data_IF_079992202999
#
_entry.id   IF_079992202999
#
_cell.length_a   1.000
_cell.length_b   1.000
_cell.length_c   1.000
_cell.angle_alpha   90.00
_cell.angle_beta   90.00
_cell.angle_gamma   90.00
#
_symmetry.space_group_name_H-M   'P 1'
#
loop_
_entity.id
_entity.type
_entity.pdbx_description
1 polymer ?
#
# COMPACT_ATOMS: atom_id res chain seq x y z
N UNK A 1 -12.15 4.47 6.25
CA UNK A 1 -10.90 5.11 5.71
C UNK A 1 -10.56 5.84 5.64
N UNK A 2 -11.49 7.28 6.51
CA UNK A 2 -11.17 8.29 6.92
C UNK A 2 -10.31 8.24 8.20
N UNK A 3 -10.58 7.20 9.28
CA UNK A 3 -10.16 6.90 10.67
C UNK A 3 -8.81 6.22 10.40
N UNK A 4 -8.16 5.59 9.17
CA UNK A 4 -6.90 5.33 9.11
C UNK A 4 -6.09 6.36 8.45
N UNK A 5 -6.75 7.46 7.59
CA UNK A 5 -5.61 8.28 7.04
C UNK A 5 -5.33 9.59 7.97
N UNK A 6 -6.46 9.92 8.96
CA UNK A 6 -6.42 10.53 10.73
C UNK A 6 -4.99 9.69 11.30
N UNK A 7 -5.11 8.83 11.50
CA UNK A 7 -4.18 8.01 12.04
C UNK A 7 -2.69 8.36 11.82
N UNK A 8 -2.80 8.10 10.36
CA UNK A 8 -1.56 8.45 9.95
C UNK A 8 -0.83 10.14 9.50
N UNK A 9 -2.00 10.62 9.32
CA UNK A 9 -1.84 12.54 8.94
C UNK A 9 -1.37 13.03 10.57
N UNK A 10 -1.94 12.24 11.95
CA UNK A 10 -2.02 12.94 13.13
C UNK A 10 -0.46 12.54 13.58
N UNK A 11 0.50 11.31 12.62
CA UNK A 11 1.67 11.06 12.90
C UNK A 11 2.98 11.75 12.07
N UNK A 12 2.50 12.57 11.14
CA UNK A 12 3.17 13.33 10.73
C UNK A 12 4.01 14.43 11.30
N UNK A 13 5.55 14.41 11.17
CA UNK A 13 6.72 14.68 11.55
C UNK A 13 7.15 16.02 10.69
N UNK A 14 7.65 17.10 11.25
CA UNK A 14 8.30 18.19 10.61
C UNK A 14 9.63 17.88 9.46
N UNK A 15 8.98 17.31 8.36
CA UNK A 15 10.32 16.70 7.54
C UNK A 15 9.51 16.87 6.41
N UNK A 16 10.36 16.90 4.86
CA UNK A 16 9.96 16.47 3.36
C UNK A 16 10.01 14.92 3.79
N UNK A 17 8.95 14.72 2.68
CA UNK A 17 8.18 13.23 2.56
C UNK A 17 8.88 12.79 1.24
N UNK A 18 8.87 11.27 1.20
CA UNK A 18 8.80 10.38 -0.17
C UNK A 18 8.39 9.49 -0.41
N UNK A 19 8.02 9.30 -1.98
CA UNK A 19 6.75 8.31 -1.85
C UNK A 19 8.08 7.52 -2.87
N UNK A 20 8.23 6.12 -2.36
CA UNK A 20 9.10 5.68 -2.93
C UNK A 20 8.13 4.35 -3.11
N UNK A 21 8.43 3.42 -4.60
CA UNK A 21 7.59 2.68 -5.51
C UNK A 21 8.61 1.15 -5.19
N UNK A 22 8.35 0.40 -5.29
CA UNK A 22 8.85 -1.07 -5.32
C UNK A 22 8.43 -1.99 -5.96
N UNK A 23 8.48 -2.41 -7.28
CA UNK A 23 7.74 -3.02 -8.26
C UNK A 23 8.32 -4.04 -8.37
N UNK A 24 7.61 -5.56 -8.34
CA UNK A 24 7.86 -6.86 -8.80
C UNK A 24 8.00 -6.56 -10.18
N UNK A 25 9.01 -7.40 -11.29
CA UNK A 25 8.64 -7.58 -12.12
C UNK A 25 7.60 -8.80 -13.07
N UNK A 26 7.53 -8.75 -14.29
CA UNK A 26 6.09 -9.41 -14.77
C UNK A 26 6.13 -11.19 -14.75
N UNK A 27 7.93 -11.09 -14.56
CA UNK A 27 7.99 -12.52 -14.52
C UNK A 27 7.50 -13.33 -13.45
N UNK A 28 7.57 -12.10 -12.11
CA UNK A 28 7.60 -12.65 -11.19
C UNK A 28 6.14 -12.84 -10.73
N UNK A 29 4.70 -12.48 -11.30
CA UNK A 29 3.58 -12.07 -11.34
C UNK A 29 3.28 -13.39 -10.74
N UNK A 30 3.02 -15.00 -11.53
CA UNK A 30 2.64 -16.16 -11.84
C UNK A 30 2.86 -16.54 -10.41
N UNK A 31 4.20 -15.86 -10.10
CA UNK A 31 4.71 -16.48 -8.91
C UNK A 31 3.86 -16.13 -7.34
N UNK A 32 3.77 -14.66 -7.83
CA UNK A 32 3.22 -13.72 -6.66
C UNK A 32 1.68 -14.40 -6.79
N UNK A 33 0.96 -14.60 -7.75
CA UNK A 33 -0.02 -15.29 -7.91
C UNK A 33 -0.44 -16.67 -6.97
N UNK A 34 0.56 -17.49 -7.30
CA UNK A 34 0.20 -18.57 -6.95
C UNK A 34 0.72 -18.31 -5.53
N UNK A 35 1.48 -18.17 -4.48
CA UNK A 35 2.05 -17.49 -3.63
C UNK A 35 1.74 -16.04 -2.83
N UNK A 36 0.68 -15.45 -2.86
CA UNK A 36 -0.02 -14.46 -2.25
C UNK A 36 0.65 -13.77 -1.27
N UNK A 37 0.43 -15.08 0.24
CA UNK A 37 0.85 -14.59 1.12
C UNK A 37 2.31 -14.12 1.36
N UNK A 38 3.20 -15.28 1.34
CA UNK A 38 4.64 -15.31 0.81
C UNK A 38 4.98 -14.23 0.55
N UNK A 39 4.27 -14.12 -0.62
CA UNK A 39 5.18 -12.83 -2.13
C UNK A 39 4.86 -11.31 -1.43
N UNK A 40 3.90 -11.00 -0.82
CA UNK A 40 2.94 -9.75 -0.69
C UNK A 40 4.07 -9.86 0.56
N UNK A 41 4.17 -10.31 1.77
CA UNK A 41 5.20 -10.34 2.36
C UNK A 41 6.37 -9.81 2.65
N UNK A 42 6.62 -11.03 1.62
CA UNK A 42 8.55 -10.58 1.30
C UNK A 42 8.58 -9.37 0.42
N UNK A 43 7.67 -8.91 -0.18
CA UNK A 43 7.61 -7.96 -0.98
C UNK A 43 7.88 -6.42 0.04
N UNK A 44 7.32 -6.35 0.92
CA UNK A 44 6.58 -5.42 2.32
C UNK A 44 7.73 -5.44 3.14
N UNK A 45 8.29 -6.40 3.18
CA UNK A 45 9.21 -6.98 4.49
C UNK A 45 10.98 -6.00 3.84
N UNK A 46 11.23 -7.22 2.56
CA UNK A 46 12.29 -6.20 2.09
C UNK A 46 12.32 -4.87 1.08
N UNK A 47 11.36 -4.29 0.84
CA UNK A 47 11.06 -2.93 0.52
C UNK A 47 11.55 -2.05 2.21
N UNK A 48 10.92 -2.41 3.07
CA UNK A 48 11.63 -1.52 4.32
C UNK A 48 13.00 -1.89 4.85
N UNK A 49 13.29 -3.31 4.46
CA UNK A 49 14.62 -3.21 5.29
C UNK A 49 15.72 -2.89 4.46
N UNK A 50 15.50 -2.54 2.51
CA UNK A 50 15.92 -1.83 2.50
C UNK A 50 16.18 -0.12 2.47
N UNK A 51 15.03 0.22 2.47
CA UNK A 51 14.71 1.84 2.94
C UNK A 51 15.90 2.39 4.30
N UNK A 52 15.42 1.13 5.13
CA UNK A 52 16.58 0.89 6.64
C UNK A 52 17.73 1.03 6.36
N UNK A 53 18.00 0.06 5.74
CA UNK A 53 19.55 -0.16 5.44
C UNK A 53 20.27 0.83 4.50
N UNK A 54 19.55 1.73 4.13
CA UNK A 54 19.65 3.15 3.14
C UNK A 54 20.25 3.90 4.26
N UNK A 55 18.87 4.38 5.25
CA UNK A 55 18.56 5.55 6.32
C UNK A 55 19.91 4.86 7.57
N UNK A 56 20.22 4.11 8.02
CA UNK A 56 21.40 4.21 8.37
C UNK A 56 22.89 4.15 8.09
N UNK A 57 22.66 3.93 6.69
CA UNK A 57 24.30 4.25 5.81
C UNK A 57 24.79 5.51 5.10
N UNK A 58 23.26 6.28 4.88
CA UNK A 58 23.36 7.67 4.91
C UNK A 58 23.76 8.44 5.83
N UNK A 59 24.91 9.07 5.41
CA UNK A 59 25.71 10.38 6.36
C UNK A 59 24.99 11.34 7.06
N UNK A 60 23.59 11.89 6.72
CA UNK A 60 22.35 12.61 7.50
C UNK A 60 21.85 11.78 8.18
N UNK A 61 20.81 10.79 7.94
CA UNK A 61 20.48 10.23 8.29
C UNK A 61 20.02 9.66 9.50
N UNK A 62 22.04 8.73 9.24
CA UNK A 62 22.54 7.64 10.59
C UNK A 62 21.77 7.51 11.63
N UNK A 63 20.55 6.34 11.72
CA UNK A 63 19.14 5.96 12.29
C UNK A 63 18.21 5.04 11.23
N UNK A 64 17.26 4.43 12.50
CA UNK A 64 16.10 4.29 11.89
C UNK A 64 15.10 4.87 11.26
N UNK A 65 14.81 5.11 10.25
CA UNK A 65 13.73 5.98 9.43
C UNK A 65 12.25 5.15 10.36
N UNK A 66 11.38 6.25 9.31
CA UNK A 66 9.85 5.76 9.59
C UNK A 66 9.55 5.52 8.71
N UNK A 67 8.21 4.45 8.01
CA UNK A 67 7.40 4.40 6.47
C UNK A 67 6.46 4.04 7.14
N UNK A 68 5.37 4.38 6.34
CA UNK A 68 3.57 4.00 5.75
C UNK A 68 4.36 2.88 4.48
N UNK A 69 3.67 1.72 4.74
CA UNK A 69 3.70 0.65 3.52
C UNK A 69 2.72 0.50 3.17
N UNK A 70 2.29 0.79 1.74
CA UNK A 70 1.15 0.29 1.43
C UNK A 70 1.09 -0.99 -0.07
N UNK A 71 0.73 -1.91 0.09
CA UNK A 71 0.76 -2.92 -0.71
C UNK A 71 -0.52 -2.53 -1.81
N UNK A 72 -0.28 -2.89 -3.71
CA UNK A 72 -1.11 -2.40 -4.00
C UNK A 72 -0.99 -3.47 -5.43
N UNK A 73 -2.24 -4.41 -6.19
CA UNK A 73 -1.69 -5.65 -6.68
C UNK A 73 -2.29 -5.10 -8.10
N UNK A 74 -2.69 -4.29 -8.70
CA UNK A 74 -3.19 -3.86 -9.46
C UNK A 74 -2.79 -3.00 -10.55
N UNK A 75 -2.87 -2.12 -11.99
CA UNK A 75 -2.27 -1.12 -12.60
C UNK A 75 -3.82 -0.40 -12.83
N UNK A 76 -3.77 0.87 -13.06
CA UNK A 76 -4.86 1.90 -13.59
C UNK A 76 -6.34 0.88 -14.64
N UNK A 77 -5.55 -0.04 -15.72
CA UNK A 77 -6.39 -0.89 -16.28
C UNK A 77 -6.45 -2.41 -15.60
N UNK A 78 -6.45 -2.28 -14.64
CA UNK A 78 -6.76 -3.39 -13.77
C UNK A 78 -5.79 -4.64 -14.07
N UNK A 79 -4.89 -4.53 -14.86
CA UNK A 79 -4.22 -5.67 -15.17
C UNK A 79 -3.11 -6.11 -13.26
N UNK A 80 -3.01 -7.13 -13.18
CA UNK A 80 -2.38 -7.75 -12.09
C UNK A 80 -0.54 -7.14 -12.01
N UNK A 81 -0.15 -6.36 -11.15
CA UNK A 81 0.81 -5.68 -11.00
C UNK A 81 1.62 -5.24 -9.64
N UNK A 82 1.79 -6.56 -9.11
CA UNK A 82 2.15 -6.60 -7.22
C UNK A 82 3.56 -5.23 -7.69
N UNK A 83 3.07 -4.11 -6.26
CA UNK A 83 3.96 -3.40 -5.89
C UNK A 83 3.74 -2.38 -4.27
N UNK A 84 4.87 -2.35 -3.60
CA UNK A 84 4.91 -1.44 -2.68
C UNK A 84 5.01 0.03 -2.91
N UNK A 85 4.29 0.49 -2.49
CA UNK A 85 4.27 2.09 -1.99
C UNK A 85 4.91 1.87 -0.30
N UNK A 86 5.99 2.92 0.32
CA UNK A 86 6.32 3.73 0.94
C UNK A 86 6.47 5.46 1.00
N UNK A 87 5.49 5.30 2.28
CA UNK A 87 5.57 7.33 2.76
C UNK A 87 6.54 7.03 3.49
N UNK A 88 7.84 8.09 3.35
CA UNK A 88 8.63 7.68 4.71
C UNK A 88 9.30 9.22 4.46
N UNK A 89 9.18 10.08 5.63
CA UNK A 89 9.93 11.02 6.02
C UNK A 89 11.61 10.86 5.90
N UNK A 90 11.72 12.33 5.44
CA UNK A 90 13.52 12.15 5.24
C UNK A 90 14.17 12.10 6.46
N UNK A 91 13.76 11.11 7.63
CA UNK A 91 14.19 11.76 8.88
C UNK A 91 14.23 10.14 9.81
N UNK A 92 14.99 10.31 10.57
CA UNK A 92 15.74 8.83 10.91
C UNK A 92 15.60 9.56 12.74
N UNK A 93 16.46 8.61 13.48
CA UNK A 93 16.14 8.53 15.20
C UNK A 93 17.20 7.63 15.16
N UNK A 94 18.43 8.62 15.77
CA UNK A 94 19.32 7.74 16.32
C UNK A 94 19.27 7.33 17.59
N UNK A 95 19.13 6.32 18.34
CA UNK A 95 18.69 5.96 19.46
C UNK A 95 19.85 5.44 20.75
N UNK A 96 20.71 5.21 19.70
CA UNK A 96 21.94 5.00 20.73
C UNK A 96 22.59 6.90 20.80
N UNK A 97 22.40 7.86 20.18
CA UNK A 97 22.80 9.22 20.48
C UNK A 97 21.82 9.61 21.25
N UNK A 98 20.57 9.38 21.18
CA UNK A 98 18.74 10.19 21.37
C UNK A 98 18.49 11.33 19.98
N UNK A 99 18.82 10.89 18.98
CA UNK A 99 18.73 12.25 18.48
C UNK A 99 17.95 11.87 17.06
N UNK A 100 17.39 12.88 16.96
CA UNK A 100 16.50 13.13 16.02
C UNK A 100 17.53 14.14 14.73
N UNK A 101 17.63 13.11 13.07
CA UNK A 101 18.35 13.53 12.19
C UNK A 101 17.42 13.72 11.00
N UNK A 102 17.15 14.98 10.19
CA UNK A 102 16.46 15.08 8.98
C UNK A 102 17.40 15.37 8.06
N UNK A 103 17.53 14.97 6.98
CA UNK A 103 17.84 14.80 5.52
C UNK A 103 17.71 15.97 4.83
N UNK A 104 18.57 17.34 4.91
CA UNK A 104 18.22 19.02 4.31
C UNK A 104 17.92 18.67 3.08
N UNK A 105 16.80 19.63 2.22
CA UNK A 105 16.87 19.45 0.86
C UNK A 105 17.89 20.21 0.50
N UNK A 106 18.28 19.68 -0.81
CA UNK A 106 19.20 20.22 -1.53
C UNK A 106 18.72 21.68 -2.47
N UNK A 107 19.92 22.48 -2.67
CA UNK A 107 19.66 23.98 -3.57
C UNK A 107 18.48 23.81 -4.44
N UNK A 108 19.27 22.57 -5.61
CA UNK A 108 18.55 21.60 -6.81
C UNK A 108 16.99 21.67 -6.39
N UNK A 109 16.02 21.78 -7.46
CA UNK A 109 14.39 21.53 -7.27
C UNK A 109 13.78 20.54 -7.61
N UNK A 110 13.81 20.09 -6.04
CA UNK A 110 13.49 18.73 -6.28
C UNK A 110 14.60 18.09 -4.80
N UNK A 111 13.52 17.56 -3.75
CA UNK A 111 14.31 16.70 -2.42
C UNK A 111 14.65 15.51 -2.99
N UNK A 112 16.28 15.14 -2.30
CA UNK A 112 16.47 13.94 -2.64
C UNK A 112 16.90 12.74 -1.76
N UNK A 113 16.39 12.07 -1.81
CA UNK A 113 16.51 11.06 -0.17
C UNK A 113 17.29 9.62 -0.80
N UNK A 114 17.70 8.90 -2.11
CA UNK A 114 17.83 7.88 -2.01
C UNK A 114 18.45 7.86 -3.67
N UNK A 115 19.66 7.33 -3.59
CA UNK A 115 19.86 6.76 -5.39
C UNK A 115 18.91 5.05 -5.95
N UNK A 116 18.08 5.77 -6.67
CA UNK A 116 16.59 4.84 -7.09
C UNK A 116 17.24 3.45 -7.39
N UNK A 117 18.29 3.38 -8.53
CA UNK A 117 19.28 2.11 -9.24
C UNK A 117 19.56 1.32 -7.74
N UNK A 118 20.66 2.13 -7.04
CA UNK A 118 20.80 1.20 -5.80
C UNK A 118 20.05 1.04 -4.76
N UNK A 119 18.81 1.51 -4.58
CA UNK A 119 17.76 1.02 -3.95
C UNK A 119 16.97 -0.86 -4.41
N UNK A 120 17.12 -0.54 -6.14
CA UNK A 120 16.72 -1.64 -6.81
C UNK A 120 17.50 -2.54 -6.82
N UNK A 121 18.70 -2.42 -6.72
CA UNK A 121 19.95 -3.28 -6.33
C UNK A 121 19.89 -4.11 -5.49
N UNK A 122 19.68 -3.37 -4.25
CA UNK A 122 19.31 -3.67 -2.53
C UNK A 122 18.46 -4.68 -2.60
N UNK A 123 17.26 -4.12 -3.05
CA UNK A 123 15.67 -4.68 -3.19
C UNK A 123 15.80 -6.07 -3.88
N UNK A 124 16.26 -6.16 -5.07
CA UNK A 124 16.54 -7.12 -5.60
C UNK A 124 17.05 -8.54 -5.32
N UNK A 125 18.38 -7.84 -4.56
CA UNK A 125 18.87 -9.31 -3.91
C UNK A 125 17.98 -9.53 -2.61
N UNK A 126 17.59 -8.79 -1.62
CA UNK A 126 16.93 -9.39 -0.46
C UNK A 126 16.07 -9.89 -1.08
N UNK A 127 14.89 -9.85 -1.95
CA UNK A 127 14.09 -10.41 -2.79
C UNK A 127 14.31 -11.81 -3.31
N UNK A 128 15.42 -12.02 -3.89
CA UNK A 128 15.49 -12.83 -4.76
C UNK A 128 16.23 -14.06 -3.35
N UNK A 129 16.83 -13.97 -2.50
CA UNK A 129 17.10 -14.24 -1.08
C UNK A 129 16.12 -14.62 -0.32
N UNK A 130 15.05 -13.51 -0.29
CA UNK A 130 13.75 -14.15 0.92
C UNK A 130 12.57 -15.12 0.06
N UNK A 131 12.95 -15.16 -1.24
CA UNK A 131 11.75 -16.25 -2.40
C UNK A 131 12.77 -17.39 -2.01
N UNK A 132 14.00 -17.90 -2.31
CA UNK A 132 14.66 -19.20 -1.98
C UNK A 132 14.17 -19.25 -0.46
N UNK A 133 14.79 -18.68 0.16
CA UNK A 133 14.64 -18.93 1.89
C UNK A 133 13.40 -19.54 2.30
N UNK A 134 12.32 -19.06 1.77
CA UNK A 134 10.95 -19.33 1.75
C UNK A 134 10.58 -20.62 0.93
N UNK A 135 11.53 -21.68 0.36
CA UNK A 135 11.32 -22.49 -0.10
C UNK A 135 10.70 -22.42 -1.45
N UNK A 136 10.68 -21.49 -2.03
CA UNK A 136 9.83 -20.78 -3.84
C UNK A 136 11.16 -21.03 -4.36
N UNK A 137 10.69 -21.65 -5.34
CA UNK A 137 11.76 -21.38 -7.05
C UNK A 137 11.84 -20.26 -7.84
N UNK A 138 12.40 -19.22 -7.91
CA UNK A 138 12.83 -18.49 -8.82
C UNK A 138 12.19 -18.58 -10.19
N UNK A 139 11.49 -17.91 -11.12
CA UNK A 139 11.50 -17.76 -12.33
C UNK A 139 12.57 -18.44 -13.27
N UNK A 140 12.82 -19.20 -14.27
CA UNK A 140 13.65 -19.43 -15.16
C UNK A 140 14.12 -18.19 -15.29
N UNK A 141 13.61 -17.33 -16.25
CA UNK A 141 14.70 -15.87 -16.74
C UNK A 141 13.51 -14.65 -15.65
N UNK A 142 14.07 -14.19 -15.36
CA UNK A 142 13.65 -12.43 -15.32
C UNK A 142 14.90 -11.48 -15.21
N UNK A 143 14.63 -10.07 -15.35
CA UNK A 143 15.37 -9.02 -15.31
C UNK A 143 16.71 -8.54 -14.61
N UNK A 144 17.76 -8.09 -14.89
CA UNK A 144 18.56 -8.07 -13.79
C UNK A 144 18.50 -6.32 -13.63
N UNK A 145 17.76 -5.95 -14.22
CA UNK A 145 17.40 -4.28 -13.64
C UNK A 145 16.11 -4.19 -13.27
N UNK A 146 16.09 -3.61 -11.90
CA UNK A 146 14.71 -3.86 -11.03
C UNK A 146 14.58 -2.42 -11.29
N UNK A 147 12.95 -1.85 -11.42
CA UNK A 147 12.72 -0.63 -11.12
C UNK A 147 12.14 -0.25 -9.71
N UNK A 148 12.67 0.71 -9.04
CA UNK A 148 12.31 1.66 -7.72
C UNK A 148 12.36 2.72 -8.08
N UNK A 149 11.01 3.70 -7.53
CA UNK A 149 10.71 4.95 -7.47
C UNK A 149 11.33 5.57 -6.16
N UNK A 150 11.79 6.94 -6.47
CA UNK A 150 11.93 7.50 -5.38
C UNK A 150 11.89 8.75 -5.48
N UNK A 151 10.55 9.48 -4.94
CA UNK A 151 9.65 10.67 -5.60
C UNK A 151 9.80 12.00 -4.07
N UNK A 152 10.08 13.15 -4.47
CA UNK A 152 9.62 13.85 -3.11
C UNK A 152 8.27 14.21 -3.07
N UNK A 153 7.17 14.42 -1.99
CA UNK A 153 5.85 14.43 -2.14
C UNK A 153 5.65 15.85 -1.12
N UNK A 154 6.78 16.57 -0.66
CA UNK A 154 6.60 17.58 0.17
C UNK A 154 6.16 17.00 1.54
N UNK A 155 5.06 17.14 2.29
CA UNK A 155 4.69 17.58 3.46
C UNK A 155 4.32 15.67 3.49
N UNK A 156 3.99 14.82 2.42
CA UNK A 156 3.37 13.59 2.41
C UNK A 156 1.95 13.39 2.27
N UNK A 157 0.89 14.72 3.09
CA UNK A 157 -0.63 14.74 2.94
C UNK A 157 -1.18 14.12 1.88
N UNK A 158 -0.66 14.76 0.77
CA UNK A 158 -0.92 14.43 -0.79
C UNK A 158 -1.18 13.03 -1.02
N UNK A 159 0.35 12.18 -0.60
CA UNK A 159 0.33 10.78 -0.92
C UNK A 159 -0.66 10.02 0.45
N UNK A 160 -0.35 10.36 1.41
CA UNK A 160 -1.37 9.41 2.35
C UNK A 160 -2.65 9.77 1.73
N UNK A 161 -3.12 10.70 1.62
CA UNK A 161 -4.84 10.89 1.38
C UNK A 161 -4.70 10.12 -0.28
N UNK A 162 -3.73 9.96 -1.03
CA UNK A 162 -3.70 8.97 -2.58
C UNK A 162 -3.61 7.72 -1.83
N UNK A 163 -2.93 7.43 -1.10
CA UNK A 163 -3.16 5.85 -0.70
C UNK A 163 -4.12 5.46 0.22
N UNK A 164 -4.66 6.30 0.91
CA UNK A 164 -5.68 5.91 1.68
C UNK A 164 -7.13 5.87 1.52
N UNK A 165 -6.92 6.09 -0.45
CA UNK A 165 -8.32 5.77 -1.40
C UNK A 165 -8.28 4.49 -1.59
N UNK A 166 -6.88 4.32 -1.93
CA UNK A 166 -6.99 2.60 -2.24
C UNK A 166 -6.78 1.14 -1.33
N UNK A 167 -6.72 2.03 0.17
CA UNK A 167 -6.97 1.15 1.05
C UNK A 167 -8.72 0.76 1.42
N UNK A 168 -9.72 1.48 0.69
CA UNK A 168 -10.99 1.33 1.06
C UNK A 168 -12.01 1.33 -0.46
N UNK A 169 -11.62 1.68 -1.60
CA UNK A 169 -11.96 1.71 -2.89
C UNK A 169 -11.84 0.06 -2.97
N UNK A 170 -12.79 -0.18 -4.07
CA UNK A 170 -12.56 -0.96 -4.86
C UNK A 170 -11.21 -0.87 -5.71
N UNK A 171 -10.92 -1.81 -6.56
CA UNK A 171 -9.70 -1.63 -7.89
C UNK A 171 -10.21 -0.96 -8.99
N UNK A 172 -11.33 -0.61 -9.03
CA UNK A 172 -12.46 0.29 -9.94
C UNK A 172 -13.52 0.97 -9.48
N UNK A 173 -13.66 2.23 -9.67
CA UNK A 173 -14.64 3.20 -9.29
C UNK A 173 -16.15 2.88 -10.09
N UNK A 174 -17.00 2.76 -9.41
CA UNK A 174 -18.69 2.03 -10.25
C UNK A 174 -18.66 3.36 -11.13
N UNK A 175 -18.51 4.65 -10.97
CA UNK A 175 -18.48 6.02 -12.33
C UNK A 175 -17.63 5.71 -13.21
N UNK A 176 -16.48 4.54 -13.06
CA UNK A 176 -15.39 4.56 -13.89
C UNK A 176 -15.71 2.83 -14.70
N UNK A 177 -17.10 2.21 -14.42
CA UNK A 177 -17.89 1.53 -15.59
C UNK A 177 -18.63 2.43 -15.99
N UNK A 178 -18.72 2.26 -18.00
CA UNK A 178 -19.34 3.09 -18.31
C UNK A 178 -19.80 2.70 -19.51
N UNK A 179 -19.89 1.44 -19.38
CA UNK A 179 -21.06 0.59 -20.15
C UNK A 179 -21.00 -0.69 -19.97
N UNK A 180 -22.14 -1.87 -19.86
CA UNK A 180 -22.45 -3.23 -19.62
C UNK A 180 -23.53 -3.64 -20.44
N UNK A 181 -23.41 -3.86 -21.86
CA UNK A 181 -24.49 -4.85 -22.58
C UNK A 181 -23.59 -5.86 -23.23
N UNK A 182 -24.43 -6.79 -24.10
CA UNK A 182 -24.09 -7.54 -25.38
C UNK A 182 -23.25 -8.66 -24.24
N UNK A 183 -23.08 -8.81 -23.08
CA UNK A 183 -21.70 -9.38 -22.37
C UNK A 183 -20.49 -9.11 -22.22
N UNK A 184 -20.47 -7.73 -22.75
CA UNK A 184 -19.62 -6.61 -22.42
C UNK A 184 -19.54 -5.87 -21.58
N UNK A 185 -18.19 -5.69 -21.08
CA UNK A 185 -18.45 -4.93 -19.51
C UNK A 185 -17.37 -3.18 -20.13
N UNK A 186 -17.20 -2.27 -20.75
CA UNK A 186 -16.11 -0.95 -21.01
C UNK A 186 -16.13 -0.23 -19.98
N UNK A 187 -14.90 0.06 -19.60
CA UNK A 187 -14.28 1.07 -17.98
C UNK A 187 -13.37 1.80 -18.53
N UNK A 188 -13.48 3.19 -18.40
CA UNK A 188 -12.12 4.22 -18.28
C UNK A 188 -11.40 4.02 -17.18
N UNK A 189 -10.25 4.02 -17.96
CA UNK A 189 -8.95 4.32 -16.59
C UNK A 189 -7.94 5.61 -17.65
N UNK A 190 -7.11 6.19 -16.83
CA UNK A 190 -6.00 7.38 -17.08
C UNK A 190 -4.87 6.26 -17.49
N UNK A 191 -4.35 6.51 -18.49
CA UNK A 191 -3.28 5.80 -19.06
C UNK A 191 -2.11 6.21 -18.35
N UNK A 192 -0.61 5.60 -17.39
CA UNK A 192 -0.12 5.90 -16.63
C UNK A 192 1.33 6.89 -17.99
N UNK A 193 1.31 6.23 -19.47
CA UNK A 193 2.35 6.91 -20.12
C UNK A 193 1.79 7.75 -20.56
N UNK A 194 0.87 7.83 -21.20
CA UNK A 194 0.02 9.12 -22.51
C UNK A 194 -0.29 10.19 -21.00
N UNK A 195 -1.27 10.06 -20.04
CA UNK A 195 -2.06 10.67 -19.26
C UNK A 195 -3.71 10.81 -19.82
N UNK A 196 -4.03 10.26 -20.86
CA UNK A 196 -5.23 10.54 -21.23
C UNK A 196 -6.24 9.23 -21.02
N UNK A 197 -7.47 10.17 -20.80
CA UNK A 197 -8.53 8.84 -20.49
C UNK A 197 -8.85 7.94 -21.83
N UNK A 198 -8.62 6.71 -21.54
CA UNK A 198 -8.97 5.41 -22.34
C UNK A 198 -9.91 4.70 -22.08
N UNK A 199 -10.32 4.05 -23.05
CA UNK A 199 -11.38 2.67 -22.87
C UNK A 199 -11.16 1.55 -22.73
N UNK A 200 -11.12 0.56 -22.06
CA UNK A 200 -10.60 -0.77 -22.25
C UNK A 200 -12.55 -1.64 -22.05
N UNK A 201 -12.47 -2.68 -23.39
CA UNK A 201 -13.65 -3.65 -23.36
C UNK A 201 -13.07 -4.50 -22.98
N UNK A 202 -14.06 -5.77 -22.34
CA UNK A 202 -13.71 -7.22 -22.02
C UNK A 202 -14.96 -8.00 -21.80
N UNK A 203 -15.18 -9.13 -21.67
CA UNK A 203 -15.94 -9.73 -21.45
C UNK A 203 -16.42 -9.58 -20.12
N UNK A 204 -17.45 -9.90 -19.77
CA UNK A 204 -18.49 -9.61 -18.14
C UNK A 204 -17.43 -10.65 -17.78
N UNK A 205 -17.43 -12.03 -17.99
CA UNK A 205 -16.15 -12.97 -17.00
C UNK A 205 -14.74 -12.43 -16.99
N UNK A 206 -14.34 -12.01 -17.86
CA UNK A 206 -12.87 -10.97 -17.94
C UNK A 206 -13.03 -10.02 -17.25
N UNK A 207 -14.05 -9.27 -17.21
CA UNK A 207 -14.21 -7.93 -16.07
C UNK A 207 -14.02 -8.69 -14.69
N UNK A 208 -15.13 -9.59 -14.37
CA UNK A 208 -14.97 -9.85 -13.09
C UNK A 208 -13.20 -10.45 -12.60
N UNK A 209 -12.74 -11.40 -13.03
CA UNK A 209 -11.31 -11.89 -13.40
C UNK A 209 -10.28 -10.92 -12.86
N UNK A 210 -11.30 -9.82 -14.18
CA UNK A 210 -10.04 -8.52 -13.67
C UNK A 210 -10.02 -7.78 -12.12
N UNK A 211 -11.30 -7.98 -11.75
CA UNK A 211 -11.41 -7.22 -10.40
C UNK A 211 -10.90 -8.65 -9.16
N UNK A 212 -11.47 -9.72 -9.20
CA UNK A 212 -11.69 -10.43 -8.61
C UNK A 212 -9.57 -10.70 -7.90
N UNK A 213 -8.80 -10.63 -8.72
CA UNK A 213 -7.69 -11.23 -8.54
C UNK A 213 -6.78 -10.20 -7.89
N UNK A 214 -7.52 -9.37 -7.68
CA UNK A 214 -6.61 -8.07 -6.58
C UNK A 214 -7.49 -8.25 -5.01
N UNK A 215 -8.43 -9.18 -4.81
CA UNK A 215 -8.45 -9.71 -3.50
C UNK A 215 -7.50 -10.47 -2.54
N UNK A 216 -7.09 -9.92 -1.28
CA UNK A 216 -5.64 -9.92 -0.71
C UNK A 216 -6.07 -11.56 0.08
N UNK A 217 -5.26 -12.19 0.30
CA UNK A 217 -5.45 -13.83 1.57
C UNK A 217 -6.32 -13.26 2.79
N UNK A 218 -6.77 -14.07 3.19
CA UNK A 218 -7.56 -13.64 4.61
C UNK A 218 -6.52 -13.28 5.10
N UNK A 219 -7.04 -12.04 6.23
CA UNK A 219 -6.03 -11.69 7.02
C UNK A 219 -4.96 -10.92 6.74
N UNK A 220 -4.55 -10.86 5.46
CA UNK A 220 -3.41 -10.17 5.07
C UNK A 220 -3.16 -8.50 5.67
N UNK A 221 -2.35 -7.90 5.51
CA UNK A 221 -2.59 -6.56 6.10
C UNK A 221 -2.43 -5.62 4.94
N UNK A 222 -2.88 -5.47 4.23
CA UNK A 222 -2.80 -4.39 2.93
C UNK A 222 -1.94 -2.81 3.58
N UNK A 223 -1.94 -2.34 4.58
CA UNK A 223 -0.85 -1.59 5.22
C UNK A 223 -0.24 -1.58 6.43
N UNK A 224 0.99 -1.26 6.46
CA UNK A 224 2.13 -1.64 7.62
C UNK A 224 2.91 -0.30 7.96
N UNK A 225 2.69 -0.30 9.16
CA UNK A 225 3.24 1.20 9.55
C UNK A 225 4.60 0.35 10.03
N UNK A 226 6.10 1.50 9.53
CA UNK A 226 7.65 0.47 10.36
C UNK A 226 8.49 1.84 11.12
N UNK A 227 9.14 1.00 11.80
CA UNK A 227 10.43 1.88 12.32
C UNK A 227 9.50 3.30 13.37
N UNK A 228 9.76 4.51 13.39
CA UNK A 228 9.23 5.26 14.31
C UNK A 228 7.73 5.61 14.16
N UNK A 229 7.55 5.40 12.66
CA UNK A 229 5.84 5.24 12.42
C UNK A 229 4.92 4.37 13.05
N UNK A 230 5.64 2.88 13.41
CA UNK A 230 5.49 2.01 14.10
C UNK A 230 4.15 2.44 15.65
N UNK A 231 2.62 2.01 15.19
CA UNK A 231 2.46 2.24 16.44
C UNK A 231 2.02 1.99 17.72
N UNK A 232 3.94 1.57 18.00
CA UNK A 232 4.20 1.25 19.58
C UNK A 232 5.26 2.59 19.87
N UNK A 233 5.52 3.28 19.21
CA UNK A 233 6.21 4.74 18.80
C UNK A 233 5.44 5.80 19.40
N UNK A 234 4.15 5.73 19.77
CA UNK A 234 3.42 7.04 19.64
C UNK A 234 4.12 7.70 20.49
N UNK A 235 4.27 7.69 21.78
CA UNK A 235 5.23 8.35 22.82
C UNK A 235 6.41 9.30 21.82
N UNK A 236 7.16 8.81 21.31
CA UNK A 236 8.20 9.65 20.24
C UNK A 236 7.56 10.08 19.73
N UNK A 237 6.29 10.06 18.73
CA UNK A 237 6.13 10.79 17.74
C UNK A 237 5.02 11.82 18.43
N UNK A 238 4.34 12.02 19.71
CA UNK A 238 4.26 13.18 20.30
C UNK A 238 5.36 14.35 21.47
N UNK A 239 6.37 13.32 21.80
CA UNK A 239 7.67 14.49 21.90
C UNK A 239 7.91 14.94 20.64
N UNK A 240 8.14 14.62 19.53
CA UNK A 240 8.64 15.14 18.27
C UNK A 240 7.76 16.03 18.15
N UNK A 241 6.66 16.50 18.26
CA UNK A 241 5.49 17.20 18.57
C UNK A 241 5.55 18.38 19.05
N UNK A 242 6.37 18.20 20.30
CA UNK A 242 6.47 19.30 21.86
C UNK A 242 7.58 20.03 21.07
N UNK A 243 8.15 19.05 20.63
CA UNK A 243 10.09 19.61 20.95
C UNK A 243 10.31 20.52 19.53
N UNK A 244 9.57 20.07 18.59
CA UNK A 244 9.87 20.96 17.42
C UNK A 244 8.22 21.94 17.18
N UNK A 245 7.44 22.22 18.03
CA UNK A 245 6.41 22.97 18.09
C UNK A 245 5.67 22.82 16.95
N UNK A 246 5.57 21.38 16.66
CA UNK A 246 4.90 20.84 14.85
C UNK A 246 3.10 20.34 15.37
N UNK A 247 2.36 20.85 14.95
CA UNK A 247 1.09 20.60 14.73
C UNK A 247 0.75 19.93 13.68
N UNK A 248 0.46 18.44 13.75
CA UNK A 248 -0.23 17.51 12.47
C UNK A 248 -1.29 17.82 11.87
N UNK A 249 -1.80 18.27 10.46
CA UNK A 249 -2.73 18.87 10.03
C UNK A 249 -3.63 19.59 11.02
N UNK A 250 -3.50 20.47 10.33
CA UNK A 250 -4.78 21.13 10.36
C UNK A 250 -5.62 21.10 9.40
N UNK A 251 -5.35 19.83 8.88
CA UNK A 251 -6.66 19.87 7.51
C UNK A 251 -7.50 18.65 8.43
N UNK A 252 -7.08 18.62 9.67
CA UNK A 252 -8.16 17.38 10.54
C UNK A 252 -9.55 17.82 10.89
N UNK A 253 -9.46 18.84 10.67
CA UNK A 253 -10.93 19.81 10.68
C UNK A 253 -12.28 19.41 9.76
N UNK A 254 -12.01 18.87 8.21
CA UNK A 254 -12.82 18.55 7.41
C UNK A 254 -12.83 16.82 7.82
N UNK A 255 -13.57 16.49 9.30
CA UNK A 255 -13.87 15.31 9.62
C UNK A 255 -15.26 15.16 9.79
N UNK A 256 -15.67 14.68 8.67
CA UNK A 256 -17.50 14.56 8.64
C UNK A 256 -17.80 13.68 10.42
N UNK A 257 -18.30 13.71 11.20
CA UNK A 257 -18.23 13.25 12.36
C UNK A 257 -19.48 11.60 11.02
N UNK A 258 -18.77 10.86 11.51
CA UNK A 258 -19.65 9.41 11.23
C UNK A 258 -21.10 9.78 12.05
N UNK A 259 -21.97 9.48 11.04
CA UNK A 259 -23.19 9.74 11.66
C UNK A 259 -23.34 8.42 12.70
N UNK A 260 -24.04 8.82 13.94
CA UNK A 260 -24.27 8.00 15.40
C UNK A 260 -25.05 6.49 15.04
N UNK A 261 -24.57 5.86 15.44
CA UNK A 261 -25.40 4.48 15.03
C UNK A 261 -26.53 4.72 16.23
N UNK A 262 -27.80 5.13 15.70
CA UNK A 262 -28.76 5.10 16.97
C UNK A 262 -29.66 4.31 16.71
N UNK A 263 -29.91 3.57 18.09
CA UNK A 263 -31.30 2.45 18.62
C UNK A 263 -32.76 2.69 17.36
N UNK A 264 -32.87 2.36 16.81
CA UNK A 264 -34.39 2.27 15.70
C UNK A 264 -35.44 2.36 17.11
N UNK A 265 -35.49 2.06 18.11
CA UNK A 265 -36.82 2.23 19.24
C UNK A 265 -36.22 3.50 19.52
N UNK A 266 -35.45 3.92 20.45
CA UNK A 266 -35.06 5.13 21.41
C UNK A 266 -34.53 6.51 20.94
N UNK A 267 -33.83 5.73 19.62
CA UNK A 267 -32.81 7.09 19.28
C UNK A 267 -31.40 6.98 19.79
N UNK A 268 -31.28 6.27 21.12
CA UNK A 268 -29.53 6.25 22.20
C UNK A 268 -28.92 5.96 21.42
N UNK A 269 -27.82 7.13 21.58
CA UNK A 269 -26.52 6.33 20.83
C UNK A 269 -25.64 4.38 21.29
N UNK A 270 -25.61 4.30 20.26
CA UNK A 270 -24.89 2.69 20.24
C UNK A 270 -23.85 2.61 19.67
N UNK A 271 -22.97 1.72 20.99
CA UNK A 271 -21.37 1.46 20.61
C UNK A 271 -21.54 -0.02 20.28
N UNK A 272 -20.64 0.06 19.20
CA UNK A 272 -20.33 -1.43 18.81
C UNK A 272 -19.14 -1.88 20.13
N UNK A 273 -19.85 -3.27 20.39
CA UNK A 273 -18.72 -3.80 22.03
C UNK A 273 -18.34 -5.01 21.06
N UNK A 274 -18.92 -5.34 20.32
CA UNK A 274 -18.22 -6.86 19.55
C UNK A 274 -18.66 -6.67 17.86
N UNK A 275 -17.33 -7.13 17.21
CA UNK A 275 -18.15 -7.33 15.64
C UNK A 275 -18.19 -8.78 15.01
N UNK A 276 -19.01 -9.40 15.06
CA UNK A 276 -18.77 -10.93 13.97
C UNK A 276 -19.04 -10.88 13.19
N UNK A 277 -17.93 -11.38 12.24
CA UNK A 277 -17.85 -11.68 10.98
C UNK A 277 -18.82 -12.94 10.20
N UNK A 278 -20.20 -12.56 9.90
CA UNK A 278 -21.20 -13.80 9.50
C UNK A 278 -20.31 -14.94 8.51
N UNK A 279 -20.34 -16.20 9.18
CA UNK A 279 -20.02 -17.46 8.39
C UNK A 279 -20.91 -17.35 7.02
N UNK A 280 -20.95 -17.21 6.15
CA UNK A 280 -21.07 -17.56 4.70
C UNK A 280 -21.21 -19.38 4.57
N UNK A 281 -20.28 -20.33 5.27
CA UNK A 281 -20.46 -21.11 4.98
C UNK A 281 -21.05 -21.92 6.21
N UNK A 282 -22.31 -21.91 6.46
CA UNK A 282 -23.24 -22.53 7.06
C UNK A 282 -24.39 -23.40 6.66
N UNK A 283 -24.46 -23.47 5.26
CA UNK A 283 -25.70 -23.97 4.56
C UNK A 283 -24.86 -25.65 3.48
N UNK A 284 -25.69 -26.26 3.73
CA UNK A 284 -24.89 -27.83 3.17
C UNK A 284 -24.56 -27.24 1.83
N UNK A 285 -23.45 -27.59 1.19
CA UNK A 285 -23.04 -27.72 -0.11
C UNK A 285 -23.97 -28.17 -0.90
N UNK A 286 -23.96 -27.37 -2.08
CA UNK A 286 -24.94 -28.09 -3.05
C UNK A 286 -24.25 -29.65 -3.75
N UNK A 287 -24.62 -30.26 -3.73
CA UNK A 287 -24.38 -31.67 -4.43
C UNK A 287 -24.66 -31.42 -6.49
N UNK A 288 -23.16 -31.64 -6.19
CA UNK A 288 -22.41 -31.81 -8.21
C UNK A 288 -23.47 -32.54 -8.85
N UNK A 289 -24.54 -32.07 -9.52
CA UNK A 289 -25.14 -32.78 -10.37
C UNK A 289 -24.41 -33.27 -11.66
N UNK A 290 -24.53 -34.65 -11.14
CA UNK A 290 -23.75 -35.58 -12.34
C UNK A 290 -24.79 -35.30 -13.71
N UNK A 291 -23.94 -34.52 -14.52
CA UNK A 291 -24.27 -34.79 -15.98
C UNK A 291 -24.13 -35.90 -16.32
N UNK A 292 -25.10 -36.75 -17.01
CA UNK A 292 -25.63 -37.70 -17.59
C UNK A 292 -25.17 -37.50 -18.80
N UNK A 293 -24.05 -38.28 -19.28
CA UNK A 293 -23.99 -37.97 -20.69
C UNK A 293 -24.57 -38.34 -22.16
N UNK A 294 -25.67 -37.83 -22.31
CA UNK A 294 -26.51 -38.34 -23.84
C UNK A 294 -25.84 -39.23 -24.38
N UNK A 295 -25.97 -40.76 -24.78
CA UNK A 295 -25.80 -41.35 -25.91
C UNK A 295 -25.65 -40.74 -27.49
#
# INVERSE_FOLDING_TARGET
SQQWLERQLKKQVPAEYFLLTFTLPAEFRPLAFAHQEAIYDLLMRCAWETVQTFSHNDKQLQGTPGAIAVLHTHTRKLDYHPHVHLVMPAAAVNSEKKQWRTKRRSKAKGGYLFNHKALAKVFRAKLLVGIEAAGLTLPDRYPTAWVVDCKSVGSGEKALIYLGRYLYRGVIAEKDIVACDNGQVSFRYRNAKTGKMERRTVSGAQFLWLVLQHVLPKGFRRARNFGFLHPNCKRLIALLHILFRFAPGRAATLVKQRAPILCACCGAMMVIVRTRIRSVFAGPLPVPLVIRGAQ
#
